data_IF_502948476133
#
_entry.id   IF_502948476133
#
_cell.length_a   1.000
_cell.length_b   1.000
_cell.length_c   1.000
_cell.angle_alpha   90.00
_cell.angle_beta   90.00
_cell.angle_gamma   90.00
#
_symmetry.space_group_name_H-M   'P 1'
#
loop_
_entity.id
_entity.type
_entity.pdbx_description
1 polymer ?
#
# COMPACT_ATOMS: atom_id res chain seq x y z
N UNK A 1 -11.01 7.72 9.63
CA UNK A 1 -10.46 7.36 9.35
C UNK A 1 -9.76 7.24 8.21
N UNK A 2 -8.38 7.96 8.02
CA UNK A 2 -8.02 8.03 6.86
C UNK A 2 -7.16 7.22 6.49
N UNK A 3 -7.31 6.69 4.94
CA UNK A 3 -6.55 6.02 4.21
C UNK A 3 -5.20 7.38 4.02
N UNK A 4 -3.98 7.11 3.64
CA UNK A 4 -2.98 7.48 3.81
C UNK A 4 -1.96 6.69 2.49
N UNK A 5 -2.15 6.79 1.53
CA UNK A 5 -1.34 6.50 -0.04
C UNK A 5 0.36 7.36 0.84
N UNK A 6 0.96 6.94 -0.08
CA UNK A 6 2.65 7.04 -0.03
C UNK A 6 3.16 8.17 -0.94
N UNK A 7 3.74 8.86 -0.99
CA UNK A 7 4.39 10.51 -1.58
C UNK A 7 5.17 9.39 -2.64
N UNK A 8 5.35 9.98 -3.62
CA UNK A 8 6.05 9.59 -4.32
C UNK A 8 7.65 9.70 -3.75
N UNK A 9 8.82 9.40 -4.77
CA UNK A 9 10.21 10.03 -3.44
C UNK A 9 10.59 10.76 -4.64
N UNK A 10 11.48 11.94 -4.07
CA UNK A 10 12.04 12.83 -4.51
C UNK A 10 13.77 12.35 -5.20
N UNK A 11 13.55 12.93 -5.96
CA UNK A 11 15.02 13.03 -6.67
C UNK A 11 15.45 14.23 -6.98
N UNK A 12 17.15 14.14 -7.19
CA UNK A 12 18.03 15.36 -8.13
C UNK A 12 18.64 14.97 -9.12
N UNK A 13 18.50 13.47 -9.60
CA UNK A 13 19.30 13.44 -11.13
C UNK A 13 18.56 12.33 -11.74
N UNK A 14 17.74 11.38 -10.99
CA UNK A 14 17.14 9.87 -11.60
C UNK A 14 15.50 10.28 -11.70
N UNK A 15 14.72 9.46 -11.90
CA UNK A 15 12.93 9.10 -11.16
C UNK A 15 13.34 8.72 -9.64
N UNK A 16 11.98 9.64 -9.04
CA UNK A 16 12.02 9.19 -7.84
C UNK A 16 10.82 7.98 -7.91
N UNK A 17 11.01 7.23 -6.85
CA UNK A 17 10.08 5.61 -6.62
C UNK A 17 8.35 6.43 -6.59
N UNK A 18 7.87 5.39 -7.25
CA UNK A 18 6.05 5.79 -6.72
C UNK A 18 5.78 5.54 -5.17
N UNK A 19 4.67 6.15 -4.73
CA UNK A 19 4.20 5.76 -3.33
C UNK A 19 3.28 4.51 -3.44
N UNK A 20 3.29 3.94 -2.17
CA UNK A 20 2.30 2.66 -2.34
C UNK A 20 0.91 3.33 -2.56
N UNK A 21 0.30 1.97 -3.33
CA UNK A 21 -0.93 2.30 -3.26
C UNK A 21 -2.02 1.96 -2.66
N UNK A 22 -3.15 2.27 -2.43
CA UNK A 22 -4.44 1.56 -1.38
C UNK A 22 -5.33 0.66 -2.88
N UNK A 23 -5.78 -0.60 -2.84
CA UNK A 23 -6.82 -0.92 -3.96
C UNK A 23 -7.58 -2.11 -2.91
N UNK A 24 -8.92 -1.86 -3.46
CA UNK A 24 -10.00 -2.37 -2.89
C UNK A 24 -10.87 -3.07 -3.87
N UNK A 25 -10.48 -4.50 -3.99
CA UNK A 25 -11.50 -5.42 -4.74
C UNK A 25 -12.91 -5.70 -3.92
N UNK A 26 -13.69 -5.37 -5.16
CA UNK A 26 -15.29 -5.94 -4.13
C UNK A 26 -16.38 -5.93 -5.42
N UNK A 27 -16.62 -7.14 -5.80
CA UNK A 27 -17.54 -7.89 -6.33
C UNK A 27 -19.18 -6.81 -5.57
N UNK A 28 -18.93 -6.95 -4.60
CA UNK A 28 -20.62 -6.11 -4.47
C UNK A 28 -20.33 -4.47 -3.62
N UNK A 29 -21.73 -4.32 -3.28
CA UNK A 29 -21.45 -2.69 -2.48
C UNK A 29 -21.80 -3.27 -0.86
N UNK A 30 -20.14 -3.69 -0.27
CA UNK A 30 -20.24 -3.35 0.75
C UNK A 30 -19.35 -2.42 0.71
N UNK A 31 -20.12 -1.62 2.28
CA UNK A 31 -19.32 -0.49 3.03
C UNK A 31 -18.22 -1.61 3.78
N UNK A 32 -17.15 -1.45 3.35
CA UNK A 32 -16.01 -1.51 3.95
C UNK A 32 -16.19 -0.69 5.67
N UNK A 33 -16.51 -0.80 6.78
CA UNK A 33 -16.32 -0.52 7.81
C UNK A 33 -15.35 -0.57 8.51
N UNK A 34 -14.30 -0.46 7.72
CA UNK A 34 -12.83 -1.09 8.33
C UNK A 34 -12.49 0.46 9.13
N UNK A 35 -12.22 -0.08 10.68
CA UNK A 35 -12.10 0.91 11.34
C UNK A 35 -10.37 1.02 11.85
N UNK A 36 -9.51 0.39 10.69
CA UNK A 36 -8.10 0.76 10.02
C UNK A 36 -7.39 1.15 9.56
N UNK A 37 -6.75 2.11 10.13
CA UNK A 37 -6.01 3.29 9.03
C UNK A 37 -5.13 2.71 8.38
N UNK A 38 -5.21 2.56 7.53
CA UNK A 38 -3.80 2.32 6.28
C UNK A 38 -3.00 3.57 5.89
N UNK A 39 -1.60 3.15 6.04
CA UNK A 39 -0.80 3.97 5.40
C UNK A 39 0.21 3.06 4.44
N UNK A 40 0.83 3.62 3.50
CA UNK A 40 1.40 3.13 2.39
C UNK A 40 2.08 3.97 2.69
N UNK A 41 3.47 3.04 2.34
CA UNK A 41 4.73 3.64 2.05
C UNK A 41 5.29 4.52 1.04
N UNK A 42 5.87 5.60 1.56
CA UNK A 42 6.58 6.38 0.18
C UNK A 42 7.32 5.59 -0.59
N UNK A 43 7.46 6.10 -2.08
CA UNK A 43 8.67 6.31 -2.72
C UNK A 43 10.16 6.10 -2.03
N UNK A 44 10.81 5.56 -2.38
CA UNK A 44 12.46 5.27 -2.61
C UNK A 44 12.68 6.81 -3.38
N UNK A 45 14.32 7.52 -2.80
CA UNK A 45 15.28 8.69 -3.55
C UNK A 45 15.26 8.00 -4.68
N UNK A 46 15.47 8.91 -5.60
CA UNK A 46 15.88 8.28 -7.12
C UNK A 46 17.01 9.35 -7.31
N UNK A 47 18.43 8.31 -7.59
CA UNK A 47 19.58 9.12 -8.08
C UNK A 47 19.69 8.29 -9.37
N UNK A 48 19.31 7.50 -9.77
CA UNK A 48 18.87 6.87 -11.10
C UNK A 48 17.23 6.48 -11.60
N UNK A 49 17.09 5.33 -10.14
CA UNK A 49 15.63 5.54 -10.30
C UNK A 49 15.36 4.95 -8.63
N UNK A 50 14.10 5.15 -8.45
CA UNK A 50 13.85 4.78 -6.46
C UNK A 50 13.34 3.92 -6.62
N UNK A 51 13.12 2.93 -5.54
CA UNK A 51 12.40 2.11 -5.46
C UNK A 51 11.08 2.43 -5.17
N UNK A 52 9.92 1.49 -5.10
CA UNK A 52 8.40 1.75 -4.94
C UNK A 52 8.14 1.54 -3.50
N UNK A 53 7.22 2.62 -2.87
CA UNK A 53 6.26 2.10 -1.79
C UNK A 53 5.59 0.89 -1.95
N UNK A 54 5.23 0.49 -0.65
CA UNK A 54 4.54 -0.97 -0.37
C UNK A 54 3.45 -0.43 -0.43
N UNK A 55 2.06 -0.98 -1.23
CA UNK A 55 1.00 -1.41 -1.37
C UNK A 55 0.57 -1.89 -0.78
N UNK A 56 -0.79 -1.50 -0.75
CA UNK A 56 -2.13 -2.06 0.07
C UNK A 56 -3.30 -2.99 0.05
N UNK A 57 -3.47 -3.84 -0.77
CA UNK A 57 -4.50 -4.77 -1.27
C UNK A 57 -5.68 -5.72 -0.75
N UNK A 58 -6.80 -5.55 -0.57
CA UNK A 58 -8.17 -5.90 -0.11
C UNK A 58 -8.62 -6.58 -1.15
N UNK A 59 -8.74 -8.11 -1.08
CA UNK A 59 -9.54 -8.42 -1.97
C UNK A 59 -10.32 -9.80 -1.13
N UNK A 60 -12.01 -8.63 -1.36
CA UNK A 60 -12.92 -10.11 -0.65
C UNK A 60 -13.94 -11.14 -2.02
N UNK A 61 -13.60 -11.77 -1.74
CA UNK A 61 -14.47 -13.05 -2.44
C UNK A 61 -15.48 -13.27 -1.57
N UNK A 62 -16.89 -12.91 -1.67
CA UNK A 62 -17.96 -13.67 -0.80
C UNK A 62 -18.82 -13.03 -0.20
N UNK A 63 -19.92 -13.18 -1.00
CA UNK A 63 -21.35 -12.46 -0.32
C UNK A 63 -21.81 -13.21 1.15
N UNK A 64 -21.87 -12.64 1.81
CA UNK A 64 -22.37 -12.29 3.17
C UNK A 64 -21.81 -11.42 3.87
N UNK A 65 -22.24 -10.18 4.35
CA UNK A 65 -21.78 -9.07 5.38
C UNK A 65 -20.74 -8.98 5.83
N UNK A 66 -19.51 -8.49 5.20
CA UNK A 66 -18.45 -8.91 6.28
C UNK A 66 -18.25 -7.72 7.04
N UNK A 67 -18.69 -7.74 8.35
CA UNK A 67 -18.42 -6.73 8.97
C UNK A 67 -16.91 -7.03 9.61
N UNK A 68 -15.81 -6.41 9.56
CA UNK A 68 -14.63 -6.29 9.18
C UNK A 68 -14.11 -5.23 10.55
N UNK A 69 -14.21 -5.94 11.65
CA UNK A 69 -13.98 -5.02 13.14
C UNK A 69 -12.51 -5.44 13.01
N UNK A 70 -11.10 -4.85 12.61
CA UNK A 70 -10.02 -5.46 12.48
C UNK A 70 -9.26 -3.93 13.13
N UNK A 71 -9.35 -3.78 14.65
CA UNK A 71 -8.59 -2.43 15.37
C UNK A 71 -7.20 -2.35 15.06
N UNK A 72 -6.58 -2.71 13.98
CA UNK A 72 -5.60 -2.45 13.45
C UNK A 72 -4.73 -1.41 12.88
N UNK A 73 -3.87 -1.06 12.67
CA UNK A 73 -3.17 -0.19 11.96
C UNK A 73 -2.03 -0.77 10.64
N UNK A 74 -2.77 -0.80 9.69
CA UNK A 74 -1.73 -1.61 8.35
C UNK A 74 -0.69 -0.32 7.91
N UNK A 75 0.85 -0.52 8.00
CA UNK A 75 1.48 0.03 7.25
C UNK A 75 2.61 -0.72 6.72
N UNK A 76 2.70 -0.43 5.16
CA UNK A 76 3.24 -0.79 4.19
C UNK A 76 4.83 -0.20 3.94
N UNK A 77 5.78 -1.12 4.15
CA UNK A 77 7.47 -0.73 3.96
C UNK A 77 7.66 0.58 2.70
N UNK A 78 8.71 1.09 3.28
CA UNK A 78 8.83 2.22 2.25
C UNK A 78 9.81 2.06 1.30
N UNK A 79 9.90 2.61 -0.27
CA UNK A 79 10.78 2.38 -1.42
C UNK A 79 12.28 2.52 -0.69
N UNK A 80 13.26 1.47 -1.30
CA UNK A 80 14.66 1.55 -0.85
C UNK A 80 14.98 2.75 -1.81
N UNK A 81 15.99 3.51 -1.38
CA UNK A 81 16.87 4.68 -1.92
C UNK A 81 18.19 3.63 -2.88
N UNK A 82 18.35 4.91 -4.37
CA UNK A 82 18.61 4.03 -5.81
C UNK A 82 20.58 4.06 -5.47
N UNK A 83 20.71 5.24 -4.60
CA UNK A 83 22.05 5.17 -4.15
C UNK A 83 23.25 5.63 -5.87
N UNK A 84 23.63 4.59 -6.29
CA UNK A 84 24.40 4.63 -7.48
C UNK A 84 23.59 3.41 -8.26
N UNK A 85 22.81 3.12 -8.31
CA UNK A 85 21.76 2.11 -8.89
C UNK A 85 20.07 2.26 -8.70
N UNK A 86 19.33 1.24 -9.00
CA UNK A 86 17.94 1.48 -8.97
C UNK A 86 18.01 1.03 -7.53
N UNK A 87 16.60 1.58 -6.99
CA UNK A 87 16.17 1.25 -5.72
C UNK A 87 15.13 0.40 -5.09
N UNK A 88 15.18 -0.80 -4.18
CA UNK A 88 14.50 -1.53 -3.91
C UNK A 88 13.22 -1.48 -3.66
N UNK A 89 12.10 -1.97 -3.89
CA UNK A 89 10.80 -2.01 -3.96
C UNK A 89 10.65 -2.12 -2.17
N UNK A 90 9.56 -1.75 -1.71
CA UNK A 90 9.38 -2.64 -0.40
C UNK A 90 7.93 -3.55 -0.90
N UNK A 91 7.85 -4.41 0.70
CA UNK A 91 6.74 -5.35 0.20
C UNK A 91 5.12 -4.61 0.71
N UNK A 92 4.42 -5.87 -0.43
CA UNK A 92 2.81 -5.01 0.19
C UNK A 92 2.48 -6.19 1.37
N UNK A 93 1.29 -5.60 1.77
CA UNK A 93 -0.05 -5.73 2.31
C UNK A 93 -1.02 -6.54 1.75
N UNK A 94 -1.82 -7.72 1.87
CA UNK A 94 -2.57 -8.48 1.56
C UNK A 94 -3.75 -8.85 2.40
N UNK A 95 -5.06 -8.25 2.65
CA UNK A 95 -6.29 -8.13 3.50
C UNK A 95 -6.91 -9.52 2.90
N UNK A 96 -6.65 -10.53 2.50
CA UNK A 96 -7.85 -11.45 2.15
C UNK A 96 -8.49 -12.12 3.69
N UNK A 97 -10.35 -12.15 3.11
CA UNK A 97 -11.34 -12.99 3.89
C UNK A 97 -11.57 -14.06 3.07
N UNK A 98 -10.73 -15.14 3.22
CA UNK A 98 -10.86 -16.37 2.63
C UNK A 98 -12.11 -16.58 4.08
N UNK A 99 -13.46 -17.21 3.05
CA UNK A 99 -14.23 -17.80 4.31
C UNK A 99 -14.22 -19.37 4.59
N UNK A 100 -13.54 -19.53 5.83
CA UNK A 100 -13.58 -21.00 5.95
C UNK A 100 -14.67 -21.57 6.01
#
# INVERSE_FOLDING_TARGET
MPIKTGKGGSSTSGAGGRGGNVLSGNTGIHTLKTTTDITTGAGGKGATTGGRGGSFGSRNTGFTKLEYDDTRNIETGEGGQGGTGPGGDAGDALADNRRY
#
